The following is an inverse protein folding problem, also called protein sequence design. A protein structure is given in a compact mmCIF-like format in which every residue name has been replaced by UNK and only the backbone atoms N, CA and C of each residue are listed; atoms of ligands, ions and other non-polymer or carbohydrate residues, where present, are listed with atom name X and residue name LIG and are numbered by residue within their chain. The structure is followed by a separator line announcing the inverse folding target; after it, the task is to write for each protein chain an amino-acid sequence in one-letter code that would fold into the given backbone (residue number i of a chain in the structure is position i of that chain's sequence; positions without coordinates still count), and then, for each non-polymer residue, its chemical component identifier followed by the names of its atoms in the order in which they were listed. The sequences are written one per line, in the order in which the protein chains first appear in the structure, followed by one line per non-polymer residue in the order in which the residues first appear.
data_IF_764601701631
#
_entry.id   IF_764601701631
#
_cell.length_a   1.000
_cell.length_b   1.000
_cell.length_c   1.000
_cell.angle_alpha   90.00
_cell.angle_beta   90.00
_cell.angle_gamma   90.00
#
_symmetry.space_group_name_H-M   'P 1'
#
loop_
_entity.id
_entity.type
_entity.pdbx_description
1 polymer ?
#
# COMPACT_ATOMS: atom_id res chain seq x y z
N UNK A 1 28.43 5.79 19.02
CA UNK A 1 27.62 4.78 17.69
C UNK A 1 26.58 4.59 18.13
N UNK A 2 25.62 5.38 16.98
CA UNK A 2 24.32 5.61 18.02
C UNK A 2 23.46 3.79 17.01
N UNK A 3 23.21 3.26 18.53
CA UNK A 3 22.98 1.99 17.97
C UNK A 3 21.43 2.09 16.92
N UNK A 4 21.89 1.10 15.68
CA UNK A 4 20.61 1.01 15.01
C UNK A 4 19.24 0.22 15.62
N UNK A 5 18.37 1.26 15.88
CA UNK A 5 16.62 0.83 16.93
C UNK A 5 16.44 0.07 15.85
N UNK A 6 16.06 -1.82 15.99
CA UNK A 6 15.68 -2.36 15.82
C UNK A 6 13.81 -1.87 15.41
N UNK A 7 13.45 -1.48 14.37
CA UNK A 7 12.00 -1.86 14.58
C UNK A 7 11.31 -2.74 14.14
N UNK A 8 10.91 -3.34 15.04
CA UNK A 8 9.87 -4.72 15.05
C UNK A 8 9.13 -4.74 13.76
N UNK A 9 9.80 -4.98 12.99
CA UNK A 9 9.18 -4.87 11.42
C UNK A 9 8.81 -6.48 11.17
N UNK A 10 7.00 -6.57 10.86
CA UNK A 10 6.79 -7.92 10.42
C UNK A 10 6.83 -7.54 8.75
N UNK A 11 7.09 -8.65 8.21
CA UNK A 11 7.85 -8.96 6.46
C UNK A 11 5.98 -9.66 6.56
N UNK A 12 5.42 -8.81 5.26
CA UNK A 12 4.11 -9.16 4.71
C UNK A 12 4.07 -9.53 3.27
N UNK A 13 4.00 -10.89 2.75
CA UNK A 13 4.11 -11.42 1.43
C UNK A 13 2.68 -12.20 1.24
N UNK A 14 2.50 -11.11 -0.46
CA UNK A 14 1.22 -11.13 -0.78
C UNK A 14 1.34 -11.46 -2.23
N UNK A 15 0.76 -12.53 -2.88
CA UNK A 15 0.33 -12.40 -4.28
C UNK A 15 -0.78 -11.89 -4.99
N UNK A 16 -0.02 -10.44 -5.82
CA UNK A 16 -0.98 -9.69 -6.19
C UNK A 16 -0.66 -9.29 -7.62
N UNK A 17 -1.62 -8.40 -8.27
CA UNK A 17 -1.18 -8.53 -9.77
C UNK A 17 -0.11 -7.90 -10.26
N UNK A 18 0.69 -7.62 -11.18
CA UNK A 18 1.89 -6.81 -11.46
C UNK A 18 1.51 -5.54 -11.52
N UNK A 19 2.53 -4.57 -10.90
CA UNK A 19 2.59 -3.05 -10.94
C UNK A 19 1.55 -2.94 -9.52
N UNK A 20 1.08 -4.00 -8.70
CA UNK A 20 0.22 -3.36 -7.41
C UNK A 20 1.08 -2.86 -6.36
N UNK A 21 2.11 -3.42 -6.47
CA UNK A 21 3.62 -2.52 -5.47
C UNK A 21 3.55 -1.15 -5.50
N UNK A 22 3.93 -0.55 -6.74
CA UNK A 22 3.98 0.67 -7.49
C UNK A 22 2.75 1.42 -7.32
N UNK A 23 1.81 0.76 -7.72
CA UNK A 23 0.26 1.78 -7.18
C UNK A 23 0.23 2.12 -6.33
N UNK A 24 0.52 1.05 -5.02
CA UNK A 24 0.73 1.08 -3.67
C UNK A 24 1.55 2.28 -3.14
N UNK A 25 2.64 2.50 -3.56
CA UNK A 25 3.61 3.24 -3.03
C UNK A 25 3.22 4.63 -3.55
N UNK A 26 2.53 5.09 -5.25
CA UNK A 26 2.03 6.27 -5.28
C UNK A 26 0.56 6.46 -4.79
N UNK A 27 0.11 5.33 -4.34
CA UNK A 27 -1.04 6.30 -3.14
C UNK A 27 -0.55 6.22 -2.06
N UNK A 28 0.23 6.05 -1.50
CA UNK A 28 1.35 6.25 -0.43
C UNK A 28 2.15 7.51 -0.18
N UNK A 29 2.69 7.77 -1.54
CA UNK A 29 3.01 9.16 -1.55
C UNK A 29 1.93 10.61 -1.79
N UNK A 30 0.96 10.21 -2.26
CA UNK A 30 0.03 11.01 -2.57
C UNK A 30 -1.00 11.15 -1.46
N UNK A 31 -1.00 10.04 0.08
CA UNK A 31 -1.91 10.62 1.13
C UNK A 31 -0.41 10.76 2.16
N UNK A 32 0.75 11.21 1.31
CA UNK A 32 1.59 12.10 2.63
C UNK A 32 2.55 10.53 3.23
N UNK A 33 2.26 9.33 2.92
CA UNK A 33 3.30 8.12 3.99
C UNK A 33 4.47 8.27 3.06
N UNK A 34 4.88 8.75 3.61
CA UNK A 34 6.72 8.90 2.90
C UNK A 34 7.99 8.54 3.47
N UNK A 35 8.71 7.56 2.84
CA UNK A 35 9.83 6.94 3.74
C UNK A 35 10.86 7.21 2.73
N UNK A 36 12.20 8.32 3.13
CA UNK A 36 13.24 8.17 2.33
C UNK A 36 13.26 8.65 1.21
N UNK A 37 11.92 9.52 0.50
CA UNK A 37 11.63 10.17 -0.33
C UNK A 37 10.46 9.38 -1.23
N UNK A 38 10.31 7.97 -1.20
CA UNK A 38 9.32 7.32 -1.87
C UNK A 38 8.27 7.26 -0.69
N UNK A 39 7.36 7.06 -1.50
CA UNK A 39 5.78 5.86 -0.59
C UNK A 39 6.17 4.60 -0.36
N UNK A 40 5.27 5.24 1.13
CA UNK A 40 5.40 3.82 2.38
C UNK A 40 4.14 3.05 2.48
N UNK A 41 4.54 2.05 1.45
CA UNK A 41 3.46 1.39 1.37
C UNK A 41 3.07 0.11 3.21
N UNK A 42 3.90 0.05 3.47
CA UNK A 42 4.17 -0.59 4.74
C UNK A 42 3.33 0.77 5.86
N UNK A 43 3.72 1.85 5.38
CA UNK A 43 3.14 2.93 6.45
C UNK A 43 1.40 3.20 6.27
N UNK A 44 0.88 3.11 5.02
CA UNK A 44 -0.15 2.99 3.86
C UNK A 44 -0.86 1.63 4.70
N UNK A 45 -0.50 1.05 4.88
CA UNK A 45 -1.19 -0.76 5.08
C UNK A 45 -1.31 -0.68 6.84
N UNK A 46 -0.63 -0.03 7.68
CA UNK A 46 -0.40 0.15 8.36
C UNK A 46 -1.76 0.93 9.15
N UNK A 47 -2.14 2.26 8.08
CA UNK A 47 -2.85 3.29 8.60
C UNK A 47 -4.65 2.90 8.02
N UNK A 48 -4.26 2.00 7.49
CA UNK A 48 -5.82 1.44 6.62
C UNK A 48 -6.01 -0.22 8.26
N UNK A 49 -5.39 -0.58 8.22
CA UNK A 49 -4.95 -1.32 9.53
C UNK A 49 -5.69 -1.06 10.59
N UNK A 50 -5.08 0.17 10.94
CA UNK A 50 -6.07 0.78 12.13
C UNK A 50 -7.01 1.55 12.12
N UNK A 51 -7.30 1.57 10.85
CA UNK A 51 -8.51 2.64 10.76
C UNK A 51 -8.55 4.02 10.53
N UNK A 52 -7.36 4.62 10.29
CA UNK A 52 -6.44 6.04 9.76
C UNK A 52 -7.12 6.51 8.79
N UNK A 53 -7.15 5.59 7.74
CA UNK A 53 -7.81 5.39 6.19
C UNK A 53 -9.08 4.57 5.98
N UNK A 54 -9.90 5.25 5.73
CA UNK A 54 -11.43 4.67 4.92
C UNK A 54 -11.05 4.38 3.87
N UNK A 55 -11.36 2.91 3.25
CA UNK A 55 -11.05 2.02 1.93
C UNK A 55 -12.52 2.37 1.63
N UNK A 56 -13.11 2.94 0.44
CA UNK A 56 -13.99 3.24 -0.06
C UNK A 56 -14.40 2.09 -1.26
N UNK A 57 -14.97 0.85 -1.54
CA UNK A 57 -15.07 -0.39 -1.52
C UNK A 57 -15.87 0.02 -3.16
N UNK A 58 -16.00 0.47 -4.42
CA UNK A 58 -16.43 0.47 -5.57
C UNK A 58 -16.20 -0.84 -6.25
N UNK A 59 -17.57 -1.69 -6.17
CA UNK A 59 -17.08 -3.30 -6.97
C UNK A 59 -17.35 -2.64 -8.56
N UNK A 60 -16.48 -2.80 -9.28
CA UNK A 60 -16.45 -2.74 -10.49
C UNK A 60 -15.91 -4.21 -10.88
N UNK A 61 -16.43 -5.28 -10.81
CA UNK A 61 -16.06 -6.50 -11.52
C UNK A 61 -15.37 -6.74 -12.40
N UNK A 62 -14.16 -7.10 -13.25
CA UNK A 62 -13.68 -7.09 -14.11
C UNK A 62 -14.68 -7.88 -15.38
N UNK A 63 -15.51 -8.00 -15.65
CA UNK A 63 -16.32 -8.11 -16.91
C UNK A 63 -17.45 -6.91 -17.67
N UNK A 64 -16.71 -5.92 -18.17
CA UNK A 64 -17.44 -4.91 -19.36
C UNK A 64 -16.69 -5.09 -20.33
N UNK A 65 -16.67 -5.83 -21.26
CA UNK A 65 -16.04 -5.80 -22.36
C UNK A 65 -15.44 -7.14 -23.08
N UNK A 66 -15.88 -8.24 -23.30
CA UNK A 66 -16.47 -8.80 -24.45
C UNK A 66 -17.56 -8.36 -24.96
N UNK A 67 -17.19 -7.60 -25.95
CA UNK A 67 -18.12 -7.93 -27.08
C UNK A 67 -17.76 -8.50 -28.48
N UNK A 68 -18.45 -9.16 -29.02
CA UNK A 68 -18.20 -10.24 -29.68
C UNK A 68 -18.33 -9.44 -31.35
#
# INVERSE_FOLDING_TARGET
MAGRKKLDRTNLHARVAPKTGEKLKEIAQALGYIHGGEGSTGQLLDAIALGGIILIATKQSPNAAKNG
#
